data_IF_646573698411
#
_entry.id   IF_646573698411
#
_cell.length_a   1.000
_cell.length_b   1.000
_cell.length_c   1.000
_cell.angle_alpha   90.00
_cell.angle_beta   90.00
_cell.angle_gamma   90.00
#
_symmetry.space_group_name_H-M   'P 1'
#
loop_
_entity.id
_entity.type
_entity.pdbx_description
1 polymer ?
#
# COMPACT_ATOMS: atom_id res chain seq x y z
N UNK A 1 -7.77 -6.49 -3.49
CA UNK A 1 -8.31 -6.16 -4.67
C UNK A 1 -6.59 -5.58 -5.77
N UNK A 2 -6.62 -5.90 -6.82
CA UNK A 2 -5.45 -5.69 -7.63
C UNK A 2 -5.63 -4.39 -8.84
N UNK A 3 -4.55 -3.71 -8.70
CA UNK A 3 -4.99 -2.12 -9.69
C UNK A 3 -3.97 -2.69 -10.96
N UNK A 4 -3.96 -2.33 -11.92
CA UNK A 4 -3.03 -2.93 -13.12
C UNK A 4 -2.54 -1.35 -13.66
N UNK A 5 -1.36 -1.03 -12.96
CA UNK A 5 -0.40 0.16 -13.53
C UNK A 5 -0.83 1.25 -13.19
N UNK A 6 -1.62 1.52 -12.10
CA UNK A 6 -2.02 2.72 -11.58
C UNK A 6 -1.67 2.97 -10.49
N UNK A 7 -2.50 4.03 -9.91
CA UNK A 7 -2.39 4.71 -8.53
C UNK A 7 -3.24 3.81 -7.44
N UNK A 8 -2.82 3.17 -6.26
CA UNK A 8 -3.84 2.26 -5.80
C UNK A 8 -4.67 3.19 -4.35
N UNK A 9 -6.11 3.05 -4.36
CA UNK A 9 -6.52 4.02 -3.73
C UNK A 9 -6.39 2.93 -1.75
N UNK A 10 -5.64 3.58 -1.06
CA UNK A 10 -5.33 3.32 0.37
C UNK A 10 -6.03 4.21 1.46
N UNK A 11 -7.56 4.90 1.15
CA UNK A 11 -7.72 5.51 2.39
C UNK A 11 -8.69 5.55 3.66
N UNK A 12 -8.53 4.08 3.40
CA UNK A 12 -8.94 3.25 4.64
C UNK A 12 -8.27 2.62 5.49
N UNK A 13 -6.68 2.88 5.33
CA UNK A 13 -5.42 2.36 5.93
C UNK A 13 -5.27 0.57 6.37
N UNK A 14 -5.97 0.13 5.82
CA UNK A 14 -6.28 -1.76 6.05
C UNK A 14 -5.10 -2.12 5.05
N UNK A 15 -3.78 -1.87 4.18
CA UNK A 15 -2.55 -2.08 3.82
C UNK A 15 -2.04 -3.21 4.11
N UNK A 16 -1.81 -3.67 5.42
CA UNK A 16 -1.53 -5.00 6.05
C UNK A 16 -2.79 -6.47 5.66
N UNK A 17 -3.76 -6.08 5.57
CA UNK A 17 -4.89 -6.73 5.20
C UNK A 17 -5.05 -7.19 3.97
N UNK A 18 -4.87 -6.01 3.83
CA UNK A 18 -4.82 -6.15 1.59
C UNK A 18 -3.92 -7.29 1.09
N UNK A 19 -2.40 -7.20 1.89
CA UNK A 19 -1.50 -7.91 1.65
C UNK A 19 -1.57 -8.90 2.10
N UNK A 20 -2.19 -9.55 3.47
CA UNK A 20 -2.63 -10.91 3.39
C UNK A 20 -3.70 -11.40 2.44
N UNK A 21 -4.35 -10.66 2.09
CA UNK A 21 -5.41 -11.10 0.87
C UNK A 21 -4.85 -11.09 -0.34
N UNK A 22 -3.98 -10.42 -0.85
CA UNK A 22 -3.04 -10.95 -1.73
C UNK A 22 -1.98 -12.07 -1.65
N UNK A 23 -1.84 -12.97 -0.84
CA UNK A 23 -1.90 -14.21 -0.26
C UNK A 23 -2.45 -15.18 -0.98
N UNK A 24 -4.12 -14.60 -0.57
CA UNK A 24 -4.42 -15.72 -0.77
C UNK A 24 -5.12 -15.99 -2.35
N UNK A 25 -5.46 -14.61 -2.49
CA UNK A 25 -5.52 -14.56 -4.01
C UNK A 25 -4.93 -15.07 -4.98
N UNK A 26 -3.22 -15.15 -4.86
CA UNK A 26 -2.63 -15.84 -5.95
C UNK A 26 -2.84 -17.52 -5.90
N UNK A 27 -3.12 -17.90 -4.46
CA UNK A 27 -3.27 -19.55 -4.25
C UNK A 27 -4.95 -19.76 -4.55
N UNK A 28 -5.90 -18.91 -5.66
CA UNK A 28 -7.25 -19.22 -5.21
C UNK A 28 -7.12 -18.67 -6.93
N UNK A 29 -6.32 -17.90 -7.51
CA UNK A 29 -6.31 -17.66 -8.96
C UNK A 29 -5.04 -18.72 -9.88
N UNK A 30 -4.90 -19.73 -8.95
CA UNK A 30 -4.21 -21.00 -9.89
C UNK A 30 -5.09 -21.65 -11.08
N UNK A 31 -4.13 -20.79 -12.18
CA UNK A 31 -5.10 -21.94 -13.19
C UNK A 31 -5.69 -20.24 -13.92
N UNK A 32 -5.89 -19.28 -13.41
CA UNK A 32 -6.72 -18.85 -14.32
C UNK A 32 -5.63 -18.00 -15.60
N UNK A 33 -5.90 -17.50 -16.28
CA UNK A 33 -4.94 -16.78 -17.41
C UNK A 33 -5.19 -15.79 -17.46
N UNK A 34 -6.45 -14.45 -17.42
CA UNK A 34 -6.61 -13.60 -17.09
C UNK A 34 -7.45 -12.48 -16.01
N UNK A 35 -7.00 -12.34 -15.30
CA UNK A 35 -7.50 -11.33 -14.15
C UNK A 35 -7.87 -9.46 -14.83
N UNK A 36 -9.35 -9.24 -14.48
CA UNK A 36 -9.93 -8.00 -15.36
C UNK A 36 -9.62 -7.20 -13.77
N UNK A 37 -8.69 -6.46 -13.66
CA UNK A 37 -8.81 -5.36 -12.40
C UNK A 37 -9.69 -4.49 -12.58
N UNK A 38 -10.08 -3.86 -11.32
CA UNK A 38 -11.46 -3.05 -11.28
C UNK A 38 -11.16 -1.28 -11.96
N UNK A 39 -9.67 -1.38 -11.68
CA UNK A 39 -8.75 -0.30 -12.45
C UNK A 39 -7.50 -0.88 -12.98
N UNK A 40 -7.23 0.08 -14.03
CA UNK A 40 -5.53 -0.29 -14.90
C UNK A 40 -6.14 -1.20 -15.58
N UNK A 41 -4.72 -1.91 -16.32
CA UNK A 41 -5.05 -3.11 -17.21
C UNK A 41 -5.78 -3.95 -16.40
N UNK A 42 -6.10 -5.12 -17.78
CA UNK A 42 -6.00 -6.24 -17.55
C UNK A 42 -5.08 -7.21 -17.46
N UNK A 43 -4.52 -8.77 -17.01
CA UNK A 43 -3.06 -9.46 -17.32
C UNK A 43 -3.55 -10.54 -16.60
N UNK A 44 -2.16 -11.25 -16.63
CA UNK A 44 -1.90 -12.36 -15.88
C UNK A 44 -1.93 -11.97 -14.83
N UNK A 45 -2.99 -13.12 -13.36
CA UNK A 45 -2.99 -12.84 -12.57
C UNK A 45 -1.86 -12.78 -11.42
N UNK A 46 -0.80 -13.66 -11.53
CA UNK A 46 0.28 -13.77 -10.46
C UNK A 46 1.35 -12.07 -10.78
N UNK A 47 1.01 -11.98 -12.03
CA UNK A 47 1.95 -10.79 -12.66
C UNK A 47 1.54 -9.39 -11.70
N UNK A 48 0.35 -9.27 -12.24
CA UNK A 48 -0.66 -8.03 -11.27
C UNK A 48 -0.57 -8.35 -9.80
N UNK A 49 -0.92 -9.39 -9.12
CA UNK A 49 -0.56 -9.42 -7.87
C UNK A 49 0.83 -8.75 -7.48
N UNK A 50 1.69 -9.82 -7.59
CA UNK A 50 3.16 -9.25 -7.83
C UNK A 50 3.30 -7.95 -7.74
N UNK A 51 3.15 -7.24 -8.28
CA UNK A 51 2.96 -5.45 -8.93
C UNK A 51 2.27 -5.04 -7.76
N UNK A 52 1.32 -5.47 -7.68
CA UNK A 52 0.33 -4.60 -6.67
C UNK A 52 0.88 -5.05 -5.03
N UNK A 53 1.58 -5.85 -4.80
CA UNK A 53 2.15 -6.29 -3.62
C UNK A 53 3.55 -5.25 -3.56
N UNK A 54 4.41 -5.33 -4.87
CA UNK A 54 5.62 -4.50 -5.04
C UNK A 54 4.96 -2.85 -4.32
N UNK A 55 4.08 -2.43 -5.11
CA UNK A 55 3.33 -1.15 -5.07
C UNK A 55 3.47 -0.79 -3.33
N UNK A 56 2.26 -1.40 -3.05
CA UNK A 56 1.62 -1.81 -1.52
C UNK A 56 3.09 -1.42 -0.22
N UNK A 57 4.08 -2.53 -0.30
CA UNK A 57 5.16 -2.53 -0.06
C UNK A 57 5.84 -1.19 0.25
N UNK A 58 5.85 -0.78 -1.10
CA UNK A 58 6.85 0.54 -1.34
C UNK A 58 6.23 1.33 -0.77
N UNK A 59 4.69 1.90 -0.71
CA UNK A 59 4.08 2.64 -0.32
C UNK A 59 4.31 2.90 1.12
N UNK A 60 3.60 1.94 1.78
CA UNK A 60 4.11 1.53 3.29
C UNK A 60 5.25 1.94 3.95
N UNK A 61 6.53 1.72 3.06
CA UNK A 61 7.95 1.95 3.60
C UNK A 61 8.02 3.83 3.50
N UNK A 62 7.49 4.01 2.30
CA UNK A 62 7.82 5.52 1.95
C UNK A 62 6.71 5.91 3.12
N UNK A 63 5.98 5.90 3.43
CA UNK A 63 4.88 6.85 4.05
C UNK A 63 5.90 6.69 6.04
N UNK A 64 6.08 5.44 6.16
CA UNK A 64 6.55 5.31 7.49
C UNK A 64 7.63 5.63 7.64
N UNK A 65 8.71 5.74 6.48
CA UNK A 65 9.65 7.21 6.49
C UNK A 65 9.47 8.19 6.57
N UNK A 66 8.48 8.62 5.81
CA UNK A 66 8.06 10.10 5.79
C UNK A 66 6.98 10.69 7.38
N UNK A 67 6.84 9.98 7.98
CA UNK A 67 5.83 9.92 9.09
C UNK A 67 6.22 10.38 10.32
N UNK A 68 7.76 9.60 10.62
CA UNK A 68 8.77 9.68 11.64
C UNK A 68 8.37 9.13 12.49
N UNK A 69 7.34 8.34 12.85
CA UNK A 69 7.07 7.63 14.26
C UNK A 69 5.74 8.35 14.28
N UNK A 70 5.09 9.30 13.25
CA UNK A 70 3.96 10.11 13.59
C UNK A 70 2.59 9.26 13.11
N UNK A 71 1.20 9.10 13.35
CA UNK A 71 0.15 8.68 12.71
C UNK A 71 -0.58 9.74 11.45
N UNK A 72 0.50 10.70 11.15
CA UNK A 72 0.06 11.43 9.83
C UNK A 72 1.00 12.41 9.32
N UNK A 73 0.83 12.29 7.98
CA UNK A 73 2.10 13.27 6.95
C UNK A 73 1.84 14.45 6.99
N UNK A 74 2.53 15.72 7.05
CA UNK A 74 2.53 17.14 6.89
C UNK A 74 2.21 16.97 5.33
N UNK A 75 2.31 18.30 4.83
CA UNK A 75 1.95 18.47 3.51
C UNK A 75 3.47 18.11 2.48
N UNK A 76 4.64 18.52 3.38
CA UNK A 76 5.55 18.45 2.19
C UNK A 76 6.35 17.26 2.12
N UNK A 77 5.89 16.73 2.86
CA UNK A 77 5.77 14.71 3.17
C UNK A 77 4.99 14.32 2.49
N UNK A 78 3.64 14.32 2.22
CA UNK A 78 2.87 14.27 1.41
C UNK A 78 3.23 14.14 -0.45
N UNK A 79 3.51 15.89 -0.29
CA UNK A 79 4.67 16.08 -1.99
C UNK A 79 5.62 14.93 -2.15
N UNK A 80 6.01 14.99 -0.95
CA UNK A 80 7.02 13.89 -1.17
C UNK A 80 6.94 12.25 -1.47
N UNK A 81 6.17 12.26 -1.09
CA UNK A 81 5.30 10.79 -0.79
C UNK A 81 4.52 10.73 -2.68
N UNK A 82 4.32 11.66 -2.94
CA UNK A 82 3.75 11.96 -4.25
C UNK A 82 5.36 11.51 -5.11
N UNK A 83 5.76 12.54 -5.34
CA UNK A 83 7.22 12.17 -5.62
C UNK A 83 7.69 10.72 -6.05
N UNK A 84 8.10 9.99 -4.79
CA UNK A 84 8.31 9.05 -4.69
C UNK A 84 7.71 7.65 -5.21
N UNK A 85 6.24 7.59 -5.28
CA UNK A 85 5.63 6.62 -5.66
C UNK A 85 5.36 6.92 -7.52
N UNK A 86 5.84 7.96 -8.01
CA UNK A 86 5.99 8.46 -9.42
C UNK A 86 6.78 7.88 -9.86
N UNK A 87 8.10 7.92 -9.36
CA UNK A 87 9.64 7.25 -9.12
C UNK A 87 9.33 5.71 -9.47
N UNK A 88 8.35 5.02 -8.74
CA UNK A 88 8.02 3.67 -8.44
C UNK A 88 7.25 3.49 -9.57
N UNK A 89 5.93 3.78 -9.80
CA UNK A 89 5.34 3.72 -10.84
C UNK A 89 5.06 4.72 -11.62
N UNK A 90 5.67 5.25 -12.85
CA UNK A 90 5.26 6.10 -13.63
C UNK A 90 4.27 6.23 -14.18
N UNK A 91 2.80 7.13 -13.90
CA UNK A 91 1.96 7.39 -14.43
C UNK A 91 1.22 8.26 -13.66
N UNK A 92 0.43 8.95 -14.22
CA UNK A 92 -0.64 9.66 -14.14
C UNK A 92 -2.27 9.48 -13.48
N UNK A 93 -2.02 7.97 -13.72
CA UNK A 93 -3.66 7.67 -13.29
C UNK A 93 -3.83 7.49 -11.89
N UNK A 94 -4.80 8.27 -11.52
CA UNK A 94 -5.47 8.13 -10.07
C UNK A 94 -4.34 8.37 -9.18
N UNK A 95 -3.37 9.68 -9.60
CA UNK A 95 -2.55 10.17 -8.54
C UNK A 95 -2.82 10.90 -7.27
N UNK A 96 -4.11 11.69 -7.49
CA UNK A 96 -4.73 11.76 -6.42
C UNK A 96 -5.07 10.78 -4.90
N UNK A 97 -4.68 9.61 -5.57
CA UNK A 97 -4.86 8.24 -4.32
C UNK A 97 -3.73 8.53 -3.74
N UNK A 98 -2.04 8.63 -4.03
CA UNK A 98 -1.21 8.68 -3.51
C UNK A 98 -1.51 9.73 -1.99
N UNK A 99 -1.64 10.85 -2.17
CA UNK A 99 -1.61 11.64 -0.93
C UNK A 99 -3.02 11.82 -0.43
N UNK A 100 -4.25 11.05 -0.83
CA UNK A 100 -5.26 10.92 0.02
C UNK A 100 -4.96 9.62 0.99
N UNK A 101 -4.12 9.05 0.97
CA UNK A 101 -4.68 7.54 1.78
C UNK A 101 -3.20 7.63 2.91
N UNK A 102 -2.33 8.97 2.53
CA UNK A 102 -1.27 8.87 3.36
C UNK A 102 -1.68 8.64 4.90
N UNK A 103 -2.60 9.38 5.43
CA UNK A 103 -2.85 9.56 7.09
C UNK A 103 -3.43 8.41 7.60
N UNK A 104 -4.49 7.27 6.58
CA UNK A 104 -4.96 6.41 6.93
C UNK A 104 -3.81 5.04 7.04
N UNK A 105 -2.76 5.21 5.94
CA UNK A 105 -1.68 3.92 6.36
C UNK A 105 -0.64 4.60 7.42
N UNK A 106 -0.11 5.50 7.90
CA UNK A 106 0.35 5.85 8.48
C UNK A 106 -0.32 6.05 10.20
N UNK A 107 -1.55 6.43 10.19
CA UNK A 107 -1.87 5.70 11.33
C UNK A 107 -2.30 4.86 11.47
N UNK A 108 -2.49 3.42 10.60
CA UNK A 108 -1.94 1.74 10.43
C UNK A 108 -0.67 1.26 10.88
N UNK A 109 0.47 2.23 10.44
CA UNK A 109 2.22 1.97 10.72
C UNK A 109 2.41 2.17 12.47
N UNK A 110 1.17 3.13 12.64
CA UNK A 110 2.01 3.64 13.62
C UNK A 110 1.53 3.10 15.38
N UNK A 111 0.15 2.44 14.90
CA UNK A 111 -1.11 1.86 15.77
C UNK A 111 0.33 0.23 15.60
N UNK A 112 0.45 0.03 14.50
CA UNK A 112 1.07 -1.54 15.12
C UNK A 112 2.61 -1.52 15.44
N UNK A 113 2.86 -0.43 14.97
CA UNK A 113 4.73 -0.06 16.07
C UNK A 113 4.34 0.53 17.61
N UNK A 114 3.30 0.98 18.26
CA UNK A 114 2.82 0.86 19.48
C UNK A 114 2.23 0.11 20.24
N UNK A 115 1.54 -1.06 19.42
CA UNK A 115 1.52 -2.36 19.78
C UNK A 115 2.29 -3.15 20.79
N UNK A 116 3.51 -3.01 19.61
CA UNK A 116 4.60 -4.05 19.59
C UNK A 116 5.46 -3.08 20.66
N UNK A 117 5.35 -1.94 21.09
CA UNK A 117 5.72 -1.34 22.14
C UNK A 117 5.28 -1.77 23.60
N UNK A 118 4.00 -1.81 24.17
CA UNK A 118 3.11 -2.44 24.70
C UNK A 118 3.30 -4.15 25.20
N UNK A 119 3.63 -4.54 24.13
CA UNK A 119 3.50 -6.00 23.99
C UNK A 119 5.04 -6.28 24.97
N UNK A 120 5.95 -5.68 24.49
CA UNK A 120 7.57 -5.92 25.17
C UNK A 120 7.33 -5.56 26.54
N UNK A 121 6.59 -3.94 26.89
CA UNK A 121 6.40 -3.35 28.32
C UNK A 121 5.85 -4.69 29.61
N UNK A 122 5.27 -5.63 28.48
CA UNK A 122 4.41 -6.36 29.86
C UNK A 122 5.05 -7.75 30.15
N UNK A 123 6.03 -7.72 29.68
CA UNK A 123 6.92 -8.95 29.46
C UNK A 123 8.52 -8.82 30.26
N UNK A 124 8.79 -7.61 30.97
CA UNK A 124 9.52 -7.52 31.64
C UNK A 124 8.90 -6.83 33.34
#
# INVERSE_FOLDING_TARGET
MVFGGVHSFMNDGHTADWLASLDILERELSGVETLYAGHGDSGRPLDLIDEQRRYLLHYRKMVGKLAKGRASLDAEAKKSLVWAMKEHLPTEALEVFIAAGADAVASELWAASDSSTVAIRRMS
#
